data_IF_951654624062
#
_entry.id   IF_951654624062
#
_cell.length_a   1.000
_cell.length_b   1.000
_cell.length_c   1.000
_cell.angle_alpha   90.00
_cell.angle_beta   90.00
_cell.angle_gamma   90.00
#
_symmetry.space_group_name_H-M   'P 1'
#
loop_
_entity.id
_entity.type
_entity.pdbx_description
1 polymer ?
#
# COMPACT_ATOMS: atom_id res chain seq x y z
N UNK A 1 -32.53 -9.24 36.50
CA UNK A 1 -31.46 -9.64 36.51
C UNK A 1 -31.18 -10.17 34.94
N UNK A 2 -30.59 -9.76 34.22
CA UNK A 2 -29.49 -8.63 33.68
C UNK A 2 -29.91 -8.86 31.63
N UNK A 3 -30.65 -7.94 31.74
CA UNK A 3 -30.80 -7.30 30.06
C UNK A 3 -29.68 -6.62 29.89
N UNK A 4 -28.38 -6.62 30.61
CA UNK A 4 -27.13 -5.00 30.24
C UNK A 4 -26.68 -6.07 29.82
N UNK A 5 -26.21 -6.94 29.09
CA UNK A 5 -25.18 -7.78 29.24
C UNK A 5 -25.02 -8.40 27.78
N UNK A 6 -25.92 -7.82 26.36
CA UNK A 6 -25.44 -8.03 25.23
C UNK A 6 -25.11 -6.64 23.93
N UNK A 7 -25.04 -5.62 24.99
CA UNK A 7 -24.57 -4.73 24.46
C UNK A 7 -23.12 -4.46 24.30
N UNK A 8 -21.86 -5.22 24.23
CA UNK A 8 -20.48 -4.78 24.92
C UNK A 8 -20.08 -5.59 23.60
N UNK A 9 -20.28 -6.25 22.70
CA UNK A 9 -19.70 -7.17 21.59
C UNK A 9 -19.69 -6.64 20.30
N UNK A 10 -20.22 -5.55 20.49
CA UNK A 10 -20.50 -4.69 18.80
C UNK A 10 -19.40 -3.85 18.27
N UNK A 11 -18.54 -3.26 19.38
CA UNK A 11 -17.65 -2.26 19.08
C UNK A 11 -16.71 -2.74 18.68
N UNK A 12 -16.20 -3.99 18.58
CA UNK A 12 -14.50 -4.08 18.46
C UNK A 12 -14.31 -4.46 17.35
N UNK A 13 -15.33 -3.84 16.35
CA UNK A 13 -15.23 -4.73 14.65
C UNK A 13 -14.50 -3.65 14.12
N UNK A 14 -14.85 -2.49 14.28
CA UNK A 14 -14.21 -0.84 14.12
C UNK A 14 -12.89 -0.33 13.32
N UNK A 15 -12.15 -1.03 14.50
CA UNK A 15 -10.99 -0.37 14.70
C UNK A 15 -9.93 -0.81 13.76
N UNK A 16 -10.12 -2.12 13.30
CA UNK A 16 -8.66 -2.29 12.24
C UNK A 16 -9.02 -2.18 10.74
N UNK A 17 -9.83 -1.28 10.72
CA UNK A 17 -9.85 -0.62 9.35
C UNK A 17 -9.72 0.74 8.80
N UNK A 18 -9.59 1.55 10.11
CA UNK A 18 -9.09 2.91 9.88
C UNK A 18 -8.16 3.34 10.24
N UNK A 19 -7.37 2.23 10.86
CA UNK A 19 -5.64 2.70 11.24
C UNK A 19 -5.07 3.10 10.10
N UNK A 20 -5.38 2.36 8.64
CA UNK A 20 -4.34 2.60 7.39
C UNK A 20 -4.41 3.49 6.43
N UNK A 21 -5.21 4.46 6.36
CA UNK A 21 -6.11 5.49 5.41
C UNK A 21 -5.31 7.02 6.07
N UNK A 22 -5.02 6.46 7.62
CA UNK A 22 -4.79 7.75 8.24
C UNK A 22 -3.17 7.78 7.94
N UNK A 23 -2.47 6.52 7.57
CA UNK A 23 -0.50 6.39 7.24
C UNK A 23 -0.68 6.56 5.86
N UNK A 24 -1.53 6.17 4.79
CA UNK A 24 -0.95 7.25 3.16
C UNK A 24 -1.09 8.11 3.31
N UNK A 25 -2.31 8.81 4.15
CA UNK A 25 -2.30 10.12 3.73
C UNK A 25 -1.20 10.76 4.82
N UNK A 26 -0.81 10.43 5.33
CA UNK A 26 0.35 10.86 6.28
C UNK A 26 1.80 10.58 5.34
N UNK A 27 2.11 9.54 4.91
CA UNK A 27 3.25 9.49 3.56
C UNK A 27 3.15 10.16 2.61
N UNK A 28 1.61 10.51 2.13
CA UNK A 28 1.38 11.45 1.03
C UNK A 28 1.43 13.23 1.40
N UNK A 29 1.11 13.49 2.62
CA UNK A 29 1.44 14.62 3.26
C UNK A 29 3.01 14.55 3.76
N UNK A 30 3.97 13.94 2.88
CA UNK A 30 5.80 13.79 2.57
C UNK A 30 6.19 15.21 3.61
N UNK A 31 7.36 14.65 4.04
CA UNK A 31 8.01 15.94 4.01
C UNK A 31 8.87 16.26 2.70
N UNK A 32 8.77 17.21 2.20
CA UNK A 32 8.74 17.58 0.68
C UNK A 32 10.83 17.46 0.31
N UNK A 33 11.59 18.16 1.23
CA UNK A 33 12.43 17.45 1.77
C UNK A 33 12.87 16.22 1.07
N UNK A 34 12.11 14.93 1.27
CA UNK A 34 12.40 13.80 1.55
C UNK A 34 12.19 13.46 0.08
N UNK A 35 11.09 13.47 -0.51
CA UNK A 35 10.93 13.40 -2.02
C UNK A 35 12.21 14.08 -2.97
N UNK A 36 12.38 15.20 -2.69
CA UNK A 36 13.26 16.02 -3.64
C UNK A 36 14.55 15.70 -3.63
N UNK A 37 14.93 14.59 -2.14
CA UNK A 37 16.31 14.28 -2.22
C UNK A 37 16.06 12.33 -2.93
N UNK A 38 15.10 12.29 -2.70
CA UNK A 38 14.55 10.91 -3.61
C UNK A 38 14.80 11.00 -5.00
N UNK A 39 14.05 12.37 -5.71
CA UNK A 39 14.06 12.62 -6.93
C UNK A 39 15.23 12.99 -7.47
N UNK A 40 16.29 13.53 -6.90
CA UNK A 40 17.80 14.15 -7.33
C UNK A 40 18.38 12.81 -7.58
N UNK A 41 18.73 11.87 -6.37
CA UNK A 41 19.78 10.86 -5.92
C UNK A 41 19.19 9.79 -6.63
N UNK A 42 17.69 9.77 -7.19
CA UNK A 42 17.44 8.09 -7.37
C UNK A 42 16.07 8.40 -8.17
N UNK A 43 16.03 9.16 -9.64
CA UNK A 43 14.71 9.36 -9.93
C UNK A 43 14.16 8.25 -10.28
N UNK A 44 14.69 7.07 -10.67
CA UNK A 44 13.71 5.23 -11.42
C UNK A 44 13.26 4.98 -10.23
N UNK A 45 13.71 5.07 -8.36
CA UNK A 45 13.15 5.09 -7.75
C UNK A 45 12.32 6.14 -7.16
N UNK A 46 12.06 7.01 -7.40
CA UNK A 46 10.75 7.93 -7.53
C UNK A 46 9.71 7.46 -8.44
N UNK A 47 10.07 7.59 -9.48
CA UNK A 47 9.42 6.99 -10.57
C UNK A 47 8.18 5.13 -9.88
N UNK A 48 9.49 4.16 -9.23
CA UNK A 48 8.12 3.25 -9.13
C UNK A 48 7.54 3.89 -7.86
N UNK A 49 8.10 4.57 -6.56
CA UNK A 49 7.53 5.07 -5.35
C UNK A 49 5.75 5.58 -6.02
N UNK A 50 6.49 6.17 -7.21
CA UNK A 50 4.75 6.66 -7.25
C UNK A 50 3.93 5.72 -8.40
N UNK A 51 4.31 5.10 -8.77
CA UNK A 51 3.51 3.76 -9.79
C UNK A 51 3.30 2.96 -8.52
N UNK A 52 3.80 2.67 -7.51
CA UNK A 52 3.30 1.60 -6.06
C UNK A 52 1.88 2.57 -5.16
N UNK A 53 2.10 4.30 -5.01
CA UNK A 53 0.63 5.13 -4.68
C UNK A 53 -0.39 4.96 -5.80
N UNK A 54 -0.17 4.93 -7.39
CA UNK A 54 -1.04 4.57 -8.08
C UNK A 54 -1.86 3.33 -8.12
N UNK A 55 -1.11 2.39 -7.90
CA UNK A 55 -1.56 0.86 -7.57
C UNK A 55 -2.31 0.88 -6.34
N UNK A 56 -2.26 1.64 -5.24
CA UNK A 56 -2.62 1.50 -3.87
C UNK A 56 -4.22 2.19 -4.29
N UNK A 57 -4.04 3.61 -5.20
CA UNK A 57 -5.38 4.10 -5.28
C UNK A 57 -6.20 3.08 -6.22
N UNK A 58 -5.72 2.80 -6.83
CA UNK A 58 -6.30 1.50 -8.01
C UNK A 58 -7.35 0.14 -6.82
N UNK A 59 -6.14 -0.36 -6.33
CA UNK A 59 -6.82 -1.39 -5.27
C UNK A 59 -7.69 -0.61 -4.58
N UNK A 60 -7.77 0.21 -4.02
CA UNK A 60 -8.58 1.24 -3.05
C UNK A 60 -10.22 1.00 -3.75
N UNK A 61 -9.95 1.81 -5.26
CA UNK A 61 -11.30 1.75 -6.00
C UNK A 61 -11.91 0.45 -6.31
N UNK A 62 -11.26 -0.37 -6.74
CA UNK A 62 -11.72 -1.92 -6.80
C UNK A 62 -12.22 -2.69 -5.31
N UNK A 63 -11.76 -2.35 -4.48
CA UNK A 63 -12.68 -2.64 -3.18
C UNK A 63 -13.45 -2.23 -2.93
N UNK A 64 -13.64 -0.67 -2.89
CA UNK A 64 -15.22 -0.10 -3.12
C UNK A 64 -16.23 -0.98 -3.99
N UNK A 65 -15.46 -0.76 -5.44
CA UNK A 65 -16.66 -1.66 -6.52
C UNK A 65 -17.19 -2.55 -5.74
N UNK A 66 -16.21 -3.74 -5.47
CA UNK A 66 -16.55 -4.66 -4.98
C UNK A 66 -17.84 -4.85 -3.80
N UNK A 67 -17.45 -4.10 -2.75
CA UNK A 67 -18.39 -3.46 -1.65
C UNK A 67 -19.72 -3.25 -2.24
N UNK A 68 -19.80 -2.62 -3.28
CA UNK A 68 -20.55 -1.97 -3.91
C UNK A 68 -21.50 -3.24 -4.48
N UNK A 69 -20.80 -4.20 -5.18
CA UNK A 69 -21.14 -4.76 -5.98
C UNK A 69 -21.91 -6.01 -5.21
N UNK A 70 -21.29 -5.89 -3.69
CA UNK A 70 -21.74 -7.40 -3.11
C UNK A 70 -23.43 -7.19 -2.31
N UNK A 71 -23.40 -5.85 -2.05
CA UNK A 71 -24.86 -5.54 -1.93
C UNK A 71 -25.93 -5.52 -2.90
N UNK A 72 -25.50 -5.25 -4.38
CA UNK A 72 -26.77 -5.17 -5.27
C UNK A 72 -26.99 -7.17 -5.38
N UNK A 73 -25.58 -8.15 -5.79
CA UNK A 73 -25.80 -9.38 -5.92
C UNK A 73 -25.21 -10.43 -4.57
N UNK A 74 -26.06 -10.55 -3.51
CA UNK A 74 -25.68 -10.76 -2.66
C UNK A 74 -25.93 -12.46 -2.63
N UNK A 75 -25.99 -13.44 -3.60
CA UNK A 75 -26.08 -14.40 -3.75
C UNK A 75 -24.81 -15.03 -4.84
N UNK A 76 -24.11 -13.94 -5.07
CA UNK A 76 -22.65 -14.17 -5.49
C UNK A 76 -21.92 -13.40 -4.50
N UNK A 77 -21.94 -13.56 -3.49
CA UNK A 77 -21.34 -13.36 -2.63
C UNK A 77 -19.81 -13.48 -1.98
N UNK A 78 -20.07 -14.84 -2.26
CA UNK A 78 -18.49 -15.95 -2.36
C UNK A 78 -17.44 -15.40 -2.97
N UNK A 79 -17.66 -15.42 -4.24
CA UNK A 79 -16.82 -14.56 -5.61
C UNK A 79 -15.97 -13.74 -5.33
N UNK A 80 -17.10 -12.39 -5.15
CA UNK A 80 -17.43 -11.05 -4.62
C UNK A 80 -16.20 -11.42 -3.44
N UNK A 81 -16.42 -11.76 -2.64
CA UNK A 81 -15.33 -11.97 -0.91
C UNK A 81 -14.10 -12.61 -1.33
N UNK A 82 -13.97 -13.79 -2.20
CA UNK A 82 -12.62 -13.91 -2.45
C UNK A 82 -11.80 -12.91 -3.37
N UNK A 83 -12.78 -12.18 -4.43
CA UNK A 83 -12.11 -11.13 -5.34
C UNK A 83 -11.80 -9.72 -4.35
N UNK A 84 -12.42 -9.40 -3.07
CA UNK A 84 -12.17 -8.38 -2.38
C UNK A 84 -10.90 -8.85 -1.22
N UNK A 85 -10.81 -10.16 -1.02
CA UNK A 85 -9.76 -10.67 -0.13
C UNK A 85 -8.44 -10.74 -0.92
N UNK A 86 -8.13 -11.07 -2.18
CA UNK A 86 -7.23 -10.81 -3.02
C UNK A 86 -6.84 -9.46 -2.88
N UNK A 87 -8.15 -8.76 -3.41
CA UNK A 87 -7.43 -6.83 -3.19
C UNK A 87 -6.70 -6.19 -2.26
N UNK A 88 -7.41 -6.53 -0.63
CA UNK A 88 -6.64 -6.57 0.24
C UNK A 88 -5.37 -6.72 0.67
N UNK A 89 -5.25 -7.79 0.29
CA UNK A 89 -4.07 -8.52 0.12
C UNK A 89 -3.07 -7.65 -0.27
N UNK A 90 -3.20 -7.57 -1.68
CA UNK A 90 -2.43 -6.82 -2.35
C UNK A 90 -2.27 -5.24 -2.01
N UNK A 91 -3.47 -4.48 -2.07
CA UNK A 91 -3.16 -3.39 -0.74
C UNK A 91 -2.12 -3.20 0.12
N UNK A 92 -2.87 -4.17 1.08
CA UNK A 92 -1.62 -4.18 2.16
C UNK A 92 0.12 -4.10 1.88
N UNK A 93 -0.15 -5.26 0.79
CA UNK A 93 1.37 -4.82 0.15
C UNK A 93 2.05 -4.08 -0.09
N UNK A 94 1.69 -3.78 -1.30
CA UNK A 94 1.41 -2.12 -1.60
C UNK A 94 2.32 -1.11 -0.69
N UNK A 95 1.26 -1.30 0.06
CA UNK A 95 1.52 0.13 1.16
C UNK A 95 2.28 -0.41 2.15
N UNK A 96 2.71 -1.60 2.36
CA UNK A 96 3.68 -2.27 3.98
C UNK A 96 5.48 -1.45 2.68
N UNK A 97 5.27 -2.34 1.60
CA UNK A 97 6.39 -1.46 0.74
C UNK A 97 6.52 -0.08 0.44
N UNK A 98 5.65 0.33 0.03
CA UNK A 98 6.00 1.72 0.28
C UNK A 98 6.21 2.74 1.68
N UNK A 99 5.87 2.33 2.61
CA UNK A 99 6.08 2.60 3.77
C UNK A 99 7.69 2.80 4.13
N UNK A 100 7.97 0.95 3.76
CA UNK A 100 9.45 1.06 4.26
C UNK A 100 10.18 1.66 3.37
N UNK A 101 9.81 1.72 1.74
CA UNK A 101 10.66 2.57 0.77
C UNK A 101 10.90 3.98 1.43
N UNK A 102 9.87 4.84 2.25
CA UNK A 102 9.77 6.11 2.29
C UNK A 102 10.73 6.12 3.62
N UNK A 103 10.33 5.00 4.80
CA UNK A 103 11.27 5.48 5.72
C UNK A 103 13.08 5.00 5.88
N UNK A 104 13.40 4.36 5.03
CA UNK A 104 14.67 3.78 4.49
C UNK A 104 15.06 5.29 3.77
N UNK A 105 14.34 5.65 3.19
CA UNK A 105 14.77 7.41 2.02
C UNK A 105 15.07 8.12 3.27
N UNK A 106 14.08 8.60 3.74
CA UNK A 106 14.56 9.00 5.43
C UNK A 106 15.29 8.88 5.81
N UNK A 107 15.38 7.88 6.35
CA UNK A 107 16.81 7.68 7.11
C UNK A 107 18.63 7.90 6.34
N UNK A 108 18.44 7.66 5.29
CA UNK A 108 19.85 8.33 4.23
C UNK A 108 19.21 9.51 4.38
N UNK A 109 18.14 10.06 4.24
CA UNK A 109 18.15 12.09 3.89
C UNK A 109 18.76 12.64 5.24
N UNK A 110 18.28 11.88 6.23
CA UNK A 110 19.08 12.24 7.34
C UNK A 110 20.54 12.13 7.65
N UNK A 111 21.44 10.77 7.45
CA UNK A 111 22.51 10.89 7.03
C UNK A 111 23.69 11.65 6.22
N UNK A 112 22.53 11.60 4.82
CA UNK A 112 22.98 12.93 3.94
C UNK A 112 23.09 14.51 4.32
N UNK A 113 22.21 14.66 5.19
CA UNK A 113 22.16 15.57 6.14
C UNK A 113 23.73 15.88 7.69
N UNK A 114 23.91 15.04 7.68
CA UNK A 114 24.85 14.69 8.89
C UNK A 114 26.32 14.73 7.66
N UNK A 115 26.49 14.85 6.77
CA UNK A 115 27.52 14.10 5.81
C UNK A 115 27.17 13.33 4.92
N UNK A 116 27.08 15.14 3.39
CA UNK A 116 26.71 14.18 2.26
C UNK A 116 27.18 13.68 1.54
N UNK A 117 28.61 13.44 1.81
CA UNK A 117 29.43 12.79 1.15
C UNK A 117 29.35 10.96 1.12
N UNK A 118 29.71 10.82 2.20
CA UNK A 118 29.18 9.57 2.54
C UNK A 118 28.00 9.14 2.68
N UNK A 119 26.74 10.08 2.85
CA UNK A 119 25.19 10.02 2.32
C UNK A 119 25.00 9.60 1.10
N UNK A 120 25.58 10.40 0.29
CA UNK A 120 25.34 9.74 -1.37
C UNK A 120 25.56 8.64 -1.30
N UNK A 121 27.16 8.58 -1.42
CA UNK A 121 27.70 7.04 -1.00
C UNK A 121 26.50 6.11 -0.85
N UNK A 122 26.55 6.10 0.54
CA UNK A 122 25.21 4.64 1.40
C UNK A 122 24.06 4.62 0.71
N UNK A 123 23.14 6.10 0.08
CA UNK A 123 22.47 5.78 -0.40
C UNK A 123 21.99 5.40 -1.83
N UNK A 124 23.53 5.45 -2.65
CA UNK A 124 23.97 4.93 -3.90
C UNK A 124 23.92 3.33 -4.06
N UNK A 125 24.08 2.80 -2.39
CA UNK A 125 24.04 1.29 -3.09
C UNK A 125 22.24 0.85 -1.96
N UNK A 126 21.76 1.94 -1.16
CA UNK A 126 20.24 1.45 -0.59
C UNK A 126 19.46 1.54 -1.54
N UNK A 127 19.59 2.60 -2.66
CA UNK A 127 18.70 2.80 -3.91
C UNK A 127 18.57 2.06 -4.55
N UNK A 128 19.58 1.43 -4.58
CA UNK A 128 19.04 -0.34 -5.56
C UNK A 128 18.57 -1.54 -5.11
N UNK A 129 18.96 -1.56 -4.10
CA UNK A 129 17.74 -2.40 -3.22
C UNK A 129 16.34 -2.28 -3.24
N UNK A 130 16.19 -0.46 -2.70
CA UNK A 130 14.66 -0.46 -2.69
C UNK A 130 13.96 -0.49 -4.14
N UNK A 131 14.47 -0.18 -5.27
CA UNK A 131 14.24 -0.79 -6.56
C UNK A 131 13.79 -1.91 -6.83
N UNK A 132 14.74 -2.59 -6.40
CA UNK A 132 14.43 -4.20 -6.59
C UNK A 132 12.88 -4.50 -5.39
N UNK A 133 13.27 -3.74 -4.33
CA UNK A 133 11.84 -4.38 -3.33
C UNK A 133 10.47 -3.41 -4.39
N UNK A 134 10.79 -2.37 -4.67
CA UNK A 134 9.79 -1.54 -5.37
C UNK A 134 9.48 -2.82 -6.64
N UNK A 135 10.36 -2.98 -7.45
CA UNK A 135 9.86 -3.44 -8.86
C UNK A 135 9.29 -5.31 -8.71
N UNK A 136 9.68 -5.69 -7.73
CA UNK A 136 8.78 -6.98 -7.11
C UNK A 136 7.71 -6.76 -6.52
N UNK A 137 7.29 -5.93 -5.76
CA UNK A 137 5.92 -5.48 -5.36
C UNK A 137 5.68 -5.23 -6.61
N UNK A 138 5.89 -4.50 -7.41
CA UNK A 138 4.91 -4.37 -8.85
C UNK A 138 4.67 -5.22 -9.45
N UNK A 139 5.49 -6.16 -9.96
CA UNK A 139 5.46 -7.47 -10.73
C UNK A 139 4.13 -8.23 -9.69
N UNK A 140 4.17 -8.54 -8.63
CA UNK A 140 2.99 -9.34 -7.79
C UNK A 140 2.09 -8.40 -7.95
N UNK A 141 2.31 -7.07 -7.96
CA UNK A 141 0.18 -6.42 -8.73
C UNK A 141 -0.04 -6.80 -9.62
N UNK A 142 1.12 -7.20 -10.85
CA UNK A 142 0.44 -7.34 -11.87
C UNK A 142 0.06 -8.53 -12.20
N UNK A 143 0.67 -9.61 -11.92
CA UNK A 143 -0.11 -10.86 -11.31
C UNK A 143 -1.47 -11.51 -10.74
N UNK A 144 -1.43 -10.63 -9.25
CA UNK A 144 -2.59 -10.63 -8.49
C UNK A 144 -3.76 -9.79 -9.15
N UNK A 145 -3.51 -9.24 -10.00
CA UNK A 145 -4.33 -8.30 -10.60
C UNK A 145 -4.88 -8.98 -12.45
N UNK A 146 -4.05 -9.74 -12.31
CA UNK A 146 -4.70 -11.09 -13.71
C UNK A 146 -5.02 -12.01 -13.64
N UNK A 147 -4.81 -12.56 -12.46
CA UNK A 147 -5.25 -13.91 -11.25
C UNK A 147 -6.72 -13.53 -11.21
N UNK A 148 -7.11 -12.18 -10.50
CA UNK A 148 -8.55 -11.90 -10.12
C UNK A 148 -9.28 -11.71 -11.45
N UNK A 149 -9.13 -11.20 -12.50
CA UNK A 149 -9.46 -10.95 -13.77
C UNK A 149 -9.76 -12.46 -14.44
N UNK A 150 -8.82 -12.72 -14.65
CA UNK A 150 -8.90 -14.64 -14.66
C UNK A 150 -10.30 -15.44 -14.35
N UNK A 151 -10.06 -15.17 -12.58
CA UNK A 151 -11.60 -15.81 -12.01
C UNK A 151 -12.54 -15.36 -12.26
N UNK A 152 -13.05 -13.92 -12.07
CA UNK A 152 -13.59 -13.54 -12.41
C UNK A 152 -14.28 -12.89 -13.87
N UNK A 153 -13.93 -14.46 -15.30
CA UNK A 153 -14.14 -14.39 -16.45
C UNK A 153 -14.17 -16.12 -16.63
N UNK A 154 -14.59 -15.95 -15.80
CA UNK A 154 -14.33 -18.02 -16.27
C UNK A 154 -15.42 -18.80 -15.31
N UNK A 155 -16.68 -17.80 -15.09
CA UNK A 155 -17.81 -18.03 -14.69
C UNK A 155 -19.18 -17.37 -15.53
#
# INVERSE_FOLDING_TARGET
MNRKMAFLFLIALVVFGCSQETNLQKIMETDHKVLSFLTEMNPALQQKFDKITAEIVRADEKIQQLHELNKFFPKQSDIINKALQQWQGLRKDLYATLKNIYSKVEGAYVAYRIDEIQGRKQFGDLSQNLLAEANAVLANAEITKNTIEEELSQE
#
